data_IF_657138869275
#
_entry.id   IF_657138869275
#
_cell.length_a   1.000
_cell.length_b   1.000
_cell.length_c   1.000
_cell.angle_alpha   90.00
_cell.angle_beta   90.00
_cell.angle_gamma   90.00
#
_symmetry.space_group_name_H-M   'P 1'
#
loop_
_entity.id
_entity.type
_entity.pdbx_description
1 polymer ?
#
# COMPACT_ATOMS: atom_id res chain seq x y z
N UNK A 1 -42.93 -39.64 -40.91
CA UNK A 1 -41.92 -38.66 -40.94
C UNK A 1 -41.83 -37.95 -39.55
N UNK A 2 -41.12 -37.87 -38.12
CA UNK A 2 -41.35 -36.83 -37.03
C UNK A 2 -40.62 -35.69 -37.09
N UNK A 3 -41.49 -35.12 -36.50
CA UNK A 3 -40.51 -33.43 -36.60
C UNK A 3 -39.58 -33.21 -35.69
N UNK A 4 -37.97 -33.11 -36.05
CA UNK A 4 -37.09 -32.57 -34.98
C UNK A 4 -37.10 -31.19 -34.30
N UNK A 5 -37.56 -32.03 -33.05
CA UNK A 5 -36.92 -30.38 -31.70
C UNK A 5 -35.82 -29.82 -32.01
N UNK A 6 -35.47 -28.85 -32.22
CA UNK A 6 -34.24 -28.09 -32.00
C UNK A 6 -33.74 -28.20 -30.77
N UNK A 7 -32.86 -28.60 -30.54
CA UNK A 7 -31.58 -28.19 -29.22
C UNK A 7 -31.24 -27.05 -28.68
N UNK A 8 -31.30 -26.65 -27.76
CA UNK A 8 -31.37 -25.25 -27.34
C UNK A 8 -29.54 -25.32 -27.60
N UNK A 9 -29.08 -23.88 -28.46
CA UNK A 9 -27.41 -23.68 -28.65
C UNK A 9 -27.01 -23.84 -27.17
N UNK A 10 -25.54 -24.24 -26.79
CA UNK A 10 -25.18 -24.08 -24.92
C UNK A 10 -24.83 -22.60 -25.15
N UNK A 11 -26.03 -21.70 -23.95
CA UNK A 11 -25.31 -20.06 -23.91
C UNK A 11 -24.02 -20.15 -23.12
N UNK A 12 -23.33 -19.38 -24.16
CA UNK A 12 -22.04 -18.59 -23.38
C UNK A 12 -22.24 -18.62 -22.06
N UNK A 13 -21.45 -19.42 -21.65
CA UNK A 13 -20.82 -19.70 -20.08
C UNK A 13 -20.31 -18.49 -19.78
N UNK A 14 -20.93 -17.66 -18.70
CA UNK A 14 -20.18 -15.86 -17.73
C UNK A 14 -19.12 -16.21 -18.03
N UNK A 15 -18.42 -16.00 -18.63
CA UNK A 15 -16.64 -15.30 -18.87
C UNK A 15 -16.36 -15.38 -17.25
N UNK A 16 -15.30 -16.16 -17.23
CA UNK A 16 -14.49 -16.25 -15.74
C UNK A 16 -14.28 -14.66 -15.39
N UNK A 17 -14.09 -14.14 -14.54
CA UNK A 17 -13.69 -12.56 -13.98
C UNK A 17 -12.66 -12.29 -14.51
N UNK A 18 -12.05 -11.44 -15.56
CA UNK A 18 -11.09 -11.43 -16.26
C UNK A 18 -10.29 -10.31 -14.96
N UNK A 19 -9.10 -10.55 -14.35
CA UNK A 19 -8.86 -10.14 -13.42
C UNK A 19 -8.37 -8.56 -14.12
N UNK A 20 -8.66 -7.25 -13.22
CA UNK A 20 -8.55 -5.97 -13.29
C UNK A 20 -6.75 -6.04 -14.00
N UNK A 21 -6.87 -5.32 -14.58
CA UNK A 21 -5.34 -4.85 -15.62
C UNK A 21 -4.66 -3.64 -14.15
N UNK A 22 -3.34 -3.85 -13.78
CA UNK A 22 -2.83 -2.67 -13.19
C UNK A 22 -3.40 -1.26 -13.41
N UNK A 23 -3.82 -1.07 -14.74
CA UNK A 23 -4.03 0.40 -15.20
C UNK A 23 -5.52 0.80 -14.36
N UNK A 24 -6.51 -0.47 -14.64
CA UNK A 24 -7.79 -0.15 -13.93
C UNK A 24 -7.91 -0.24 -12.34
N UNK A 25 -6.59 -0.89 -11.99
CA UNK A 25 -6.80 -0.60 -10.27
C UNK A 25 -6.31 0.99 -9.65
N UNK A 26 -4.96 1.08 -10.43
CA UNK A 26 -4.69 2.56 -10.26
C UNK A 26 -5.90 3.69 -10.73
N UNK A 27 -6.59 3.88 -11.61
CA UNK A 27 -7.81 4.50 -11.68
C UNK A 27 -8.48 4.59 -10.83
N UNK A 28 -9.12 3.06 -10.53
CA UNK A 28 -10.46 3.21 -9.03
C UNK A 28 -9.47 3.32 -8.05
N UNK A 29 -8.12 2.94 -7.76
CA UNK A 29 -7.61 3.83 -6.55
C UNK A 29 -7.38 5.86 -6.38
N UNK A 30 -7.10 6.11 -7.50
CA UNK A 30 -7.29 7.39 -7.90
C UNK A 30 -8.84 8.22 -7.51
N UNK A 31 -9.57 7.26 -7.98
CA UNK A 31 -10.95 7.43 -7.94
C UNK A 31 -11.26 7.90 -6.22
N UNK A 32 -11.18 6.86 -5.91
CA UNK A 32 -11.46 6.31 -4.44
C UNK A 32 -10.87 7.53 -3.74
N UNK A 33 -9.52 7.77 -4.12
CA UNK A 33 -8.43 9.08 -3.29
C UNK A 33 -9.29 10.45 -3.50
N UNK A 34 -10.23 10.84 -4.94
CA UNK A 34 -10.45 12.02 -4.67
C UNK A 34 -12.18 12.01 -4.57
N UNK A 35 -12.66 11.11 -4.18
CA UNK A 35 -13.71 11.12 -3.04
C UNK A 35 -13.58 10.92 -1.77
N UNK A 36 -12.40 10.69 -1.45
CA UNK A 36 -11.87 10.92 0.38
C UNK A 36 -11.25 12.41 0.15
N UNK A 37 -10.81 13.35 -0.59
CA UNK A 37 -10.44 14.67 -0.39
C UNK A 37 -11.76 15.34 -0.42
N UNK A 38 -12.41 14.95 -1.58
CA UNK A 38 -13.79 15.79 -1.53
C UNK A 38 -14.47 15.97 -0.59
N UNK A 39 -14.67 14.91 0.07
CA UNK A 39 -15.96 14.53 1.02
C UNK A 39 -15.34 15.33 2.90
N UNK A 40 -14.28 15.32 2.65
CA UNK A 40 -13.27 15.92 4.11
C UNK A 40 -13.61 15.27 4.97
N UNK A 41 -13.65 13.49 4.71
CA UNK A 41 -13.39 12.33 5.80
C UNK A 41 -12.12 12.47 6.19
N UNK A 42 -11.64 12.28 7.62
CA UNK A 42 -10.65 11.94 8.33
C UNK A 42 -10.64 10.52 8.32
N UNK A 43 -9.35 9.51 8.14
CA UNK A 43 -8.97 8.42 8.46
C UNK A 43 -8.83 7.83 10.27
N UNK A 44 -9.76 6.92 10.82
CA UNK A 44 -9.96 6.48 12.29
C UNK A 44 -8.91 5.78 12.08
N UNK A 45 -7.16 6.33 12.43
CA UNK A 45 -6.32 5.06 12.59
C UNK A 45 -6.40 4.21 13.68
N UNK A 46 -6.92 4.64 14.71
CA UNK A 46 -7.39 3.47 15.67
C UNK A 46 -8.09 2.94 14.74
N UNK A 47 -9.40 2.87 14.60
CA UNK A 47 -10.50 1.06 13.78
C UNK A 47 -9.33 0.84 12.63
N UNK A 48 -8.74 1.41 11.64
CA UNK A 48 -7.99 1.14 11.34
C UNK A 48 -6.65 -0.49 11.76
N UNK A 49 -6.00 0.30 12.44
CA UNK A 49 -5.59 -0.69 13.25
C UNK A 49 -5.74 -2.01 14.23
N UNK A 50 -7.20 -1.97 14.32
CA UNK A 50 -7.60 -2.84 15.56
C UNK A 50 -8.34 -4.06 14.18
N UNK A 51 -8.57 -2.81 12.66
CA UNK A 51 -9.15 -4.08 11.96
C UNK A 51 -8.22 -4.91 11.18
N UNK A 52 -6.84 -3.94 11.25
CA UNK A 52 -5.31 -5.22 10.78
C UNK A 52 -5.18 -5.24 11.83
N UNK A 53 -5.65 -5.88 13.00
CA UNK A 53 -4.50 -6.36 14.20
C UNK A 53 -3.40 -5.74 13.78
N UNK A 54 -2.76 -4.38 13.99
CA UNK A 54 -1.56 -3.75 13.88
C UNK A 54 -1.45 -2.62 14.94
N UNK A 55 -0.20 -2.19 15.63
CA UNK A 55 -0.38 -1.20 16.21
C UNK A 55 -0.35 0.32 15.53
N UNK A 56 -1.20 1.21 16.17
CA UNK A 56 -1.76 2.31 15.35
C UNK A 56 -0.39 3.29 14.96
N UNK A 57 0.68 3.15 15.33
CA UNK A 57 1.79 3.86 14.73
C UNK A 57 2.32 3.22 13.27
N UNK A 58 2.00 1.70 13.95
CA UNK A 58 1.85 0.93 11.99
C UNK A 58 0.75 1.70 10.76
N UNK A 59 -0.45 1.30 11.46
CA UNK A 59 -1.16 1.95 10.84
C UNK A 59 -0.91 3.35 10.07
N UNK A 60 -0.74 4.34 11.14
CA UNK A 60 -0.18 5.88 10.99
C UNK A 60 0.60 5.83 9.95
N UNK A 61 1.95 4.99 9.75
CA UNK A 61 2.96 5.02 8.72
C UNK A 61 2.75 4.72 7.49
N UNK A 62 2.11 3.52 7.64
CA UNK A 62 1.01 2.90 6.25
C UNK A 62 0.34 3.59 5.49
N UNK A 63 -0.57 4.57 6.20
CA UNK A 63 -0.88 5.31 5.55
C UNK A 63 -0.57 6.51 5.44
N UNK A 64 0.82 7.31 5.98
CA UNK A 64 1.11 8.17 5.42
C UNK A 64 2.39 7.92 4.13
N UNK A 65 2.54 7.12 3.70
CA UNK A 65 3.29 5.85 2.84
C UNK A 65 2.36 6.12 1.74
N UNK A 66 0.96 5.21 1.84
CA UNK A 66 0.33 5.48 0.68
C UNK A 66 -0.37 6.61 0.58
N UNK A 67 -0.75 7.42 1.44
CA UNK A 67 -0.65 8.88 0.59
C UNK A 67 0.34 9.81 -0.04
N UNK A 68 1.05 9.76 0.10
CA UNK A 68 2.57 9.66 -0.86
C UNK A 68 2.03 9.32 -1.83
N UNK A 69 2.37 8.27 -2.18
CA UNK A 69 2.03 7.45 -3.38
C UNK A 69 0.69 7.71 -4.22
N UNK A 70 -0.40 8.00 -3.43
CA UNK A 70 -1.32 8.88 -4.41
C UNK A 70 -1.51 10.03 -4.70
N UNK A 71 -0.58 11.09 -3.74
CA UNK A 71 -0.51 12.29 -3.91
C UNK A 71 0.53 12.57 -5.63
N UNK A 72 1.60 11.37 -5.61
CA UNK A 72 2.57 11.14 -6.58
C UNK A 72 1.77 10.90 -7.99
N UNK A 73 0.84 9.91 -7.76
CA UNK A 73 -0.20 9.37 -8.59
C UNK A 73 -1.15 10.50 -9.32
N UNK A 74 -1.55 11.14 -8.44
CA UNK A 74 -2.43 11.85 -8.71
C UNK A 74 -1.77 12.93 -9.50
N UNK A 75 -0.58 13.79 -9.05
CA UNK A 75 0.14 14.74 -10.11
C UNK A 75 0.89 14.48 -11.48
N UNK A 76 1.22 13.03 -11.51
CA UNK A 76 1.90 12.60 -13.10
C UNK A 76 0.33 12.13 -13.68
N UNK A 77 -0.84 11.74 -13.41
CA UNK A 77 -2.01 11.75 -13.83
C UNK A 77 -2.56 13.28 -14.45
N UNK A 78 -2.26 14.39 -13.84
CA UNK A 78 -2.09 15.62 -14.20
C UNK A 78 -1.37 16.10 -15.61
N UNK A 79 0.24 15.51 -15.37
CA UNK A 79 0.98 15.93 -16.62
C UNK A 79 0.98 14.87 -17.70
N UNK A 80 -0.05 13.60 -17.55
CA UNK A 80 0.17 13.08 -18.75
C UNK A 80 -0.55 13.17 -19.58
N UNK A 81 -1.44 14.32 -19.78
CA UNK A 81 -2.12 14.68 -20.71
C UNK A 81 -1.08 15.52 -21.82
N UNK A 82 -0.03 16.08 -21.13
CA UNK A 82 1.31 16.47 -21.89
C UNK A 82 1.96 15.70 -22.37
N UNK A 83 2.77 14.96 -22.01
CA UNK A 83 3.67 14.46 -22.57
C UNK A 83 4.32 12.79 -22.21
N UNK A 84 3.77 11.93 -23.03
CA UNK A 84 4.42 10.95 -23.33
C UNK A 84 6.01 10.28 -23.31
N UNK A 85 6.57 10.52 -22.21
CA UNK A 85 8.47 10.17 -22.33
C UNK A 85 8.82 9.35 -20.56
N UNK A 86 8.68 7.94 -20.75
CA UNK A 86 9.77 7.35 -20.30
C UNK A 86 10.68 7.73 -19.30
N UNK A 87 10.56 7.37 -18.31
CA UNK A 87 11.68 6.43 -17.71
C UNK A 87 11.65 5.39 -16.35
N UNK A 88 11.27 4.24 -16.68
CA UNK A 88 11.48 3.24 -15.77
C UNK A 88 13.14 3.30 -15.07
N UNK A 89 12.88 3.41 -13.66
CA UNK A 89 14.20 2.72 -13.07
C UNK A 89 13.98 2.20 -11.55
N UNK A 90 13.78 0.76 -11.60
CA UNK A 90 13.67 -0.35 -9.86
C UNK A 90 15.36 -0.10 -10.11
N UNK A 91 16.27 0.46 -8.94
CA UNK A 91 16.82 -0.55 -8.35
C UNK A 91 17.66 0.39 -6.85
N UNK A 92 17.81 -0.70 -6.47
CA UNK A 92 17.86 -1.09 -4.37
C UNK A 92 19.20 0.04 -4.06
N UNK A 93 18.47 0.73 -2.80
CA UNK A 93 19.53 0.62 -2.38
C UNK A 93 19.45 1.13 -0.57
N UNK A 94 19.29 -0.30 -0.17
CA UNK A 94 19.73 -0.64 1.35
C UNK A 94 20.96 0.40 2.24
N UNK A 95 20.31 1.14 3.46
CA UNK A 95 21.53 1.64 4.08
C UNK A 95 20.78 2.40 5.14
N UNK A 96 20.77 2.50 6.46
CA UNK A 96 21.88 2.02 7.65
C UNK A 96 20.80 2.36 9.09
N UNK A 97 21.13 1.65 9.87
CA UNK A 97 21.88 1.21 11.00
C UNK A 97 21.58 2.82 12.09
N UNK A 98 20.62 2.37 13.13
CA UNK A 98 21.38 2.43 14.39
C UNK A 98 20.47 2.22 15.46
N UNK A 99 20.91 1.30 16.40
CA UNK A 99 20.31 0.95 17.47
C UNK A 99 21.03 1.42 18.32
N UNK A 100 20.17 2.40 19.84
CA UNK A 100 20.83 3.07 20.59
C UNK A 100 21.49 1.59 21.61
N UNK A 101 22.08 1.00 21.74
CA UNK A 101 22.88 0.44 22.89
C UNK A 101 22.85 1.07 24.35
N UNK A 102 21.97 0.87 25.53
CA UNK A 102 22.86 1.43 26.89
C UNK A 102 23.92 0.86 26.82
N UNK A 103 25.01 1.19 27.18
CA UNK A 103 25.72 0.86 28.39
C UNK A 103 25.38 1.43 29.46
N UNK A 104 25.22 0.82 30.66
CA UNK A 104 25.44 1.06 32.09
C UNK A 104 26.60 1.03 32.66
N UNK A 105 27.47 2.32 32.85
CA UNK A 105 28.22 2.21 33.95
C UNK A 105 28.43 1.83 35.09
N UNK A 106 28.84 0.56 35.57
CA UNK A 106 29.66 0.14 37.16
C UNK A 106 30.59 0.25 36.90
N UNK A 107 31.69 1.05 37.38
CA UNK A 107 32.86 1.13 37.69
C UNK A 107 32.85 1.22 39.41
N UNK A 108 33.08 0.29 40.08
CA UNK A 108 33.94 0.32 41.09
C UNK A 108 34.94 -1.11 41.42
N UNK A 109 35.77 -1.57 41.34
CA UNK A 109 36.35 -2.07 41.85
C UNK A 109 37.71 -1.66 42.58
N UNK A 110 37.57 -1.30 44.09
CA UNK A 110 38.45 -0.68 44.93
C UNK A 110 39.04 -1.48 45.71
N UNK A 111 40.34 -1.61 45.45
CA UNK A 111 41.53 -2.61 46.30
C UNK A 111 41.35 -1.99 47.82
N UNK A 112 41.84 -3.08 48.94
CA UNK A 112 42.27 -2.68 49.79
C UNK A 112 42.68 -3.88 50.64
N UNK A 113 43.39 -4.78 50.47
CA UNK A 113 44.04 -6.10 51.29
C UNK A 113 44.78 -4.74 52.35
N UNK A 114 44.14 -5.65 53.53
CA UNK A 114 45.45 -4.91 54.98
C UNK A 114 45.41 -6.37 55.28
N UNK A 115 47.01 -5.84 55.55
CA UNK A 115 47.59 -7.06 56.67
C UNK A 115 49.05 -6.61 56.72
#
# INVERSE_FOLDING_TARGET
MAPNKPTPKAGKSPAKPKEPRDSDLKKQLLFLWACHKVSDVQIDIPAVAKYFGIKNNAAQMRFKRMKKKLDEMEASAKGDEETHASKANDDDHMVQTKEPIYEANTEDEGDAMSE
#
